data_IF_225928706589
#
_entry.id   IF_225928706589
#
_cell.length_a   1.000
_cell.length_b   1.000
_cell.length_c   1.000
_cell.angle_alpha   90.00
_cell.angle_beta   90.00
_cell.angle_gamma   90.00
#
_symmetry.space_group_name_H-M   'P 1'
#
loop_
_entity.id
_entity.type
_entity.pdbx_description
1 polymer ?
#
# COMPACT_ATOMS: atom_id res chain seq x y z
N UNK A 1 21.24 -18.82 -19.70
CA UNK A 1 20.84 -17.53 -19.05
C UNK A 1 20.16 -18.09 -17.77
N UNK A 2 20.83 -17.79 -16.31
CA UNK A 2 19.53 -18.07 -15.01
C UNK A 2 18.52 -17.05 -15.32
N UNK A 3 17.55 -17.81 -15.59
CA UNK A 3 16.31 -17.26 -15.62
C UNK A 3 15.63 -16.05 -14.39
N UNK A 4 16.14 -16.75 -12.95
CA UNK A 4 15.79 -16.06 -11.86
C UNK A 4 16.50 -14.31 -12.18
N UNK A 5 17.61 -14.77 -12.27
CA UNK A 5 18.37 -13.34 -12.27
C UNK A 5 18.20 -11.77 -13.62
N UNK A 6 17.58 -12.66 -14.96
CA UNK A 6 16.94 -11.96 -15.22
C UNK A 6 15.49 -10.94 -14.96
N UNK A 7 14.92 -11.96 -14.35
CA UNK A 7 13.59 -11.33 -13.80
C UNK A 7 13.61 -10.44 -12.58
N UNK A 8 14.65 -11.08 -11.56
CA UNK A 8 15.85 -10.29 -10.83
C UNK A 8 16.11 -8.85 -10.98
N UNK A 9 16.84 -8.71 -12.55
CA UNK A 9 17.15 -7.82 -13.10
C UNK A 9 16.31 -6.52 -14.00
N UNK A 10 14.59 -6.54 -13.62
CA UNK A 10 13.92 -5.87 -14.33
C UNK A 10 14.02 -4.56 -13.52
N UNK A 11 13.79 -3.68 -13.57
CA UNK A 11 13.61 -2.34 -13.18
C UNK A 11 12.17 -2.56 -11.83
N UNK A 12 11.08 -2.98 -12.37
CA UNK A 12 10.23 -3.15 -11.20
C UNK A 12 10.41 -3.92 -10.02
N UNK A 13 10.87 -4.88 -10.29
CA UNK A 13 11.99 -6.12 -9.42
C UNK A 13 12.67 -5.08 -8.45
N UNK A 14 13.28 -4.78 -9.05
CA UNK A 14 14.45 -3.81 -7.97
C UNK A 14 13.63 -2.89 -7.20
N UNK A 15 12.42 -2.15 -7.78
CA UNK A 15 11.90 -1.07 -6.95
C UNK A 15 10.77 -2.25 -6.10
N UNK A 16 10.42 -3.25 -5.94
CA UNK A 16 9.91 -4.20 -5.43
C UNK A 16 11.06 -4.11 -4.17
N UNK A 17 11.87 -4.92 -4.84
CA UNK A 17 12.77 -5.44 -3.62
C UNK A 17 13.34 -4.37 -2.25
N UNK A 18 13.05 -2.67 -3.07
CA UNK A 18 13.81 -1.68 -2.70
C UNK A 18 12.65 -1.44 -1.71
N UNK A 19 11.79 -1.12 -1.97
CA UNK A 19 10.48 -0.80 -1.06
C UNK A 19 10.17 -1.47 -0.04
N UNK A 20 10.96 -3.00 0.05
CA UNK A 20 10.58 -3.99 0.95
C UNK A 20 11.51 -4.05 2.01
N UNK A 21 12.68 -3.30 1.37
CA UNK A 21 14.02 -2.88 2.18
C UNK A 21 13.80 -2.01 3.03
N UNK A 22 13.78 -1.03 2.43
CA UNK A 22 13.07 0.40 2.89
C UNK A 22 12.27 0.56 4.29
N UNK A 23 10.67 -0.27 4.19
CA UNK A 23 9.79 -0.50 4.70
C UNK A 23 10.54 -1.17 6.00
N UNK A 24 11.71 -2.20 5.89
CA UNK A 24 11.79 -3.40 6.96
C UNK A 24 12.86 -2.18 7.58
N UNK A 25 13.68 -1.76 6.92
CA UNK A 25 14.69 -0.28 7.51
C UNK A 25 13.88 0.51 8.42
N UNK A 26 12.41 0.69 8.37
CA UNK A 26 11.73 2.07 9.23
C UNK A 26 11.08 0.96 9.88
N UNK A 27 11.31 0.00 10.22
CA UNK A 27 11.13 -0.84 11.72
C UNK A 27 9.58 -1.12 11.06
N UNK A 28 8.62 -1.11 10.05
CA UNK A 28 7.14 -1.56 9.81
C UNK A 28 6.64 -3.07 9.53
N UNK A 29 8.11 -3.89 9.41
CA UNK A 29 8.05 -4.94 8.99
C UNK A 29 8.78 -6.02 10.12
N UNK A 30 7.84 -5.73 11.10
CA UNK A 30 8.05 -7.25 12.58
C UNK A 30 8.18 -8.54 12.17
N UNK A 31 8.91 -9.28 12.07
CA UNK A 31 8.73 -10.62 11.48
C UNK A 31 8.24 -10.91 10.40
N UNK A 32 6.75 -11.42 9.51
CA UNK A 32 6.75 -11.39 8.39
C UNK A 32 5.50 -10.56 8.51
N UNK A 33 5.08 -9.41 8.81
CA UNK A 33 4.03 -8.38 8.74
C UNK A 33 4.36 -7.52 7.87
N UNK A 34 2.66 -7.30 7.25
CA UNK A 34 3.07 -6.55 6.04
C UNK A 34 2.92 -7.54 4.62
N UNK A 35 2.66 -6.83 3.45
CA UNK A 35 2.71 -7.38 2.01
C UNK A 35 2.57 -6.13 1.12
N UNK A 36 3.77 -6.32 0.20
CA UNK A 36 3.42 -5.75 -1.37
C UNK A 36 2.61 -6.64 -2.30
N UNK A 37 2.41 -5.87 -3.44
CA UNK A 37 1.44 -6.49 -4.75
C UNK A 37 1.73 -5.31 -5.57
N UNK A 38 2.41 -5.57 -6.44
CA UNK A 38 2.45 -4.92 -8.35
C UNK A 38 2.12 -5.06 -9.22
N UNK A 39 1.24 -4.65 -9.90
CA UNK A 39 0.25 -5.23 -11.09
C UNK A 39 1.12 -4.20 -11.88
N UNK A 40 1.80 -5.61 -13.35
CA UNK A 40 2.79 -5.42 -13.91
C UNK A 40 2.33 -4.73 -15.19
N UNK A 41 3.12 -4.25 -15.89
CA UNK A 41 2.32 -3.17 -17.59
C UNK A 41 2.67 -4.63 -18.41
N UNK A 42 2.04 -4.29 -19.37
CA UNK A 42 2.14 -5.33 -20.61
C UNK A 42 3.64 -5.38 -21.10
N UNK A 43 4.27 -4.26 -20.93
CA UNK A 43 5.90 -4.66 -21.55
C UNK A 43 6.56 -5.13 -20.62
N UNK A 44 6.33 -5.18 -19.42
CA UNK A 44 7.18 -5.82 -18.69
C UNK A 44 6.53 -7.33 -18.06
N UNK A 45 5.63 -7.91 -19.11
CA UNK A 45 4.82 -8.99 -18.86
C UNK A 45 5.96 -10.01 -20.26
N UNK A 46 5.70 -8.96 -21.21
CA UNK A 46 6.54 -9.52 -22.12
C UNK A 46 8.08 -9.89 -22.19
N UNK A 47 8.70 -8.63 -21.31
CA UNK A 47 10.00 -9.48 -20.90
C UNK A 47 10.38 -9.91 -19.97
N UNK A 48 9.42 -10.40 -19.05
CA UNK A 48 9.42 -11.02 -18.28
C UNK A 48 9.24 -13.13 -18.59
N UNK A 49 7.84 -13.03 -19.81
CA UNK A 49 7.35 -14.32 -19.99
C UNK A 49 8.49 -15.28 -21.01
N UNK A 50 9.38 -15.19 -21.46
CA UNK A 50 10.42 -15.95 -21.83
C UNK A 50 10.81 -16.81 -20.83
N UNK A 51 11.00 -16.24 -19.31
CA UNK A 51 11.66 -16.42 -18.29
C UNK A 51 10.41 -17.21 -17.37
N UNK A 52 9.29 -17.04 -17.59
CA UNK A 52 8.58 -18.01 -17.10
C UNK A 52 8.75 -19.39 -16.67
N UNK A 53 7.84 -19.94 -15.60
CA UNK A 53 8.27 -21.58 -15.62
C UNK A 53 7.34 -22.22 -16.67
N UNK A 54 8.17 -23.11 -17.22
CA UNK A 54 7.74 -24.21 -18.31
C UNK A 54 6.36 -24.53 -18.26
N UNK A 55 6.26 -24.99 -16.87
CA UNK A 55 5.03 -25.63 -15.93
C UNK A 55 4.44 -24.61 -14.89
N UNK A 56 3.64 -23.91 -15.30
CA UNK A 56 2.91 -23.32 -14.58
C UNK A 56 2.08 -23.72 -13.38
N UNK A 57 1.71 -23.16 -12.41
CA UNK A 57 1.64 -23.86 -11.44
C UNK A 57 -0.02 -23.90 -11.37
N UNK A 58 -1.11 -24.97 -10.33
CA UNK A 58 -1.94 -24.73 -11.18
C UNK A 58 -3.15 -23.57 -10.66
N UNK A 59 -4.28 -23.55 -11.31
CA UNK A 59 -5.17 -22.31 -10.65
C UNK A 59 -5.62 -22.37 -9.25
N UNK A 60 -5.37 -21.47 -8.47
CA UNK A 60 -6.56 -20.89 -6.71
C UNK A 60 -7.30 -20.28 -6.84
N UNK A 61 -8.29 -20.55 -6.59
CA UNK A 61 -9.34 -19.88 -6.94
C UNK A 61 -9.37 -18.74 -6.01
N UNK A 62 -9.49 -17.41 -5.88
CA UNK A 62 -9.18 -16.57 -4.50
C UNK A 62 -10.68 -16.16 -4.01
N UNK A 63 -11.88 -16.45 -4.03
CA UNK A 63 -13.32 -16.11 -3.34
C UNK A 63 -13.91 -14.71 -4.10
N UNK A 64 -12.94 -14.70 -4.81
CA UNK A 64 -13.16 -13.07 -5.30
C UNK A 64 -12.99 -13.22 -6.17
N UNK A 65 -13.78 -11.88 -7.22
CA UNK A 65 -13.92 -11.72 -8.37
C UNK A 65 -13.62 -10.50 -8.85
N UNK A 66 -12.62 -9.88 -9.98
CA UNK A 66 -12.43 -8.86 -10.67
C UNK A 66 -12.26 -8.54 -12.18
N UNK A 67 -13.50 -8.21 -12.66
CA UNK A 67 -13.60 -8.12 -14.48
C UNK A 67 -12.54 -7.47 -14.78
N UNK A 68 -12.17 -6.32 -15.00
CA UNK A 68 -10.98 -5.54 -15.13
C UNK A 68 -9.45 -5.79 -15.03
N UNK A 69 -9.12 -6.76 -14.54
CA UNK A 69 -8.38 -7.35 -13.41
C UNK A 69 -8.07 -8.75 -14.38
N UNK A 70 -8.76 -9.41 -15.21
CA UNK A 70 -8.48 -10.63 -16.24
C UNK A 70 -7.55 -11.11 -16.69
N UNK A 71 -6.56 -11.67 -16.93
CA UNK A 71 -5.52 -11.78 -17.44
C UNK A 71 -4.32 -11.48 -16.94
N UNK A 72 -4.52 -10.36 -15.97
CA UNK A 72 -3.41 -9.28 -15.48
C UNK A 72 -2.27 -10.09 -14.75
N UNK A 73 -0.87 -9.60 -14.61
CA UNK A 73 -0.25 -10.54 -13.97
C UNK A 73 0.46 -9.44 -12.33
N UNK A 74 0.84 -9.97 -11.56
CA UNK A 74 1.13 -9.23 -10.43
C UNK A 74 2.63 -9.89 -9.41
N UNK A 75 3.60 -9.09 -9.60
CA UNK A 75 3.94 -9.44 -8.41
C UNK A 75 3.90 -9.56 -7.01
N UNK A 76 4.00 -10.17 -6.12
CA UNK A 76 3.73 -10.23 -4.60
C UNK A 76 4.83 -11.36 -4.12
N UNK A 77 4.88 -10.45 -2.76
CA UNK A 77 5.19 -11.38 -1.68
C UNK A 77 5.02 -12.44 -1.18
N UNK A 78 5.53 -13.63 -0.66
CA UNK A 78 5.70 -14.54 -0.18
C UNK A 78 4.52 -14.57 1.10
N UNK A 79 3.41 -15.56 1.52
CA UNK A 79 2.85 -15.63 2.68
C UNK A 79 3.84 -16.52 3.49
N UNK A 80 3.79 -15.54 5.00
CA UNK A 80 4.84 -15.82 5.90
C UNK A 80 6.39 -15.41 5.54
N UNK A 81 6.37 -14.75 4.98
CA UNK A 81 7.76 -14.07 3.89
C UNK A 81 7.93 -13.15 4.97
N UNK A 82 9.32 -13.05 5.30
CA UNK A 82 9.76 -12.08 5.75
C UNK A 82 10.46 -10.90 5.09
N UNK A 83 10.40 -9.35 5.41
CA UNK A 83 10.22 -8.04 4.36
C UNK A 83 12.20 -8.33 4.25
N UNK A 84 12.86 -8.29 4.73
CA UNK A 84 13.76 -8.16 5.29
C UNK A 84 15.29 -9.72 4.49
N UNK A 85 14.38 -10.26 3.88
CA UNK A 85 14.88 -11.69 3.15
C UNK A 85 14.35 -11.53 2.09
N UNK A 86 13.67 -10.51 0.96
CA UNK A 86 13.34 -10.25 -0.19
C UNK A 86 14.38 -9.64 -0.89
N UNK A 87 15.55 -8.64 -0.29
CA UNK A 87 16.79 -8.62 -1.13
C UNK A 87 18.19 -9.66 -1.06
N UNK A 88 17.64 -10.40 -0.03
CA UNK A 88 18.47 -11.63 -0.03
C UNK A 88 18.72 -12.92 -1.05
N UNK A 89 17.12 -13.06 -0.97
CA UNK A 89 16.63 -13.84 -2.12
C UNK A 89 15.35 -14.14 -2.55
N UNK A 90 15.12 -12.74 -3.52
CA UNK A 90 14.01 -12.02 -4.27
C UNK A 90 12.96 -13.63 -5.13
N UNK A 91 14.10 -14.37 -5.58
CA UNK A 91 13.21 -15.75 -5.96
C UNK A 91 12.30 -16.39 -5.39
N UNK A 92 12.98 -16.92 -4.26
CA UNK A 92 12.09 -17.26 -2.79
C UNK A 92 10.90 -16.50 -2.02
N UNK A 93 10.95 -15.18 -2.20
CA UNK A 93 10.52 -14.59 -1.04
C UNK A 93 9.46 -13.78 -2.09
N UNK A 94 9.17 -13.41 -3.40
CA UNK A 94 8.54 -12.83 -4.66
C UNK A 94 7.82 -13.92 -4.90
N UNK A 95 6.43 -13.74 -5.95
CA UNK A 95 6.42 -14.32 -6.79
C UNK A 95 5.48 -13.70 -7.94
N UNK A 96 5.70 -14.01 -9.49
CA UNK A 96 4.87 -13.76 -10.50
C UNK A 96 3.65 -14.24 -10.47
N UNK A 97 2.68 -13.93 -9.87
CA UNK A 97 1.28 -14.28 -10.30
C UNK A 97 0.27 -14.39 -11.64
N UNK A 98 -0.41 -14.81 -12.56
CA UNK A 98 -0.93 -14.40 -13.97
C UNK A 98 -2.98 -14.68 -12.93
N UNK A 99 -3.70 -13.94 -13.50
CA UNK A 99 -4.68 -14.24 -13.13
C UNK A 99 -5.63 -14.37 -14.01
N UNK A 100 -6.59 -15.65 -13.71
CA UNK A 100 -7.38 -16.72 -15.31
C UNK A 100 -8.38 -15.42 -16.11
N UNK A 101 -8.81 -16.02 -17.23
CA UNK A 101 -9.72 -15.34 -18.01
C UNK A 101 -11.11 -15.02 -17.46
N UNK A 102 -11.58 -15.25 -16.05
CA UNK A 102 -12.93 -15.43 -15.38
C UNK A 102 -12.24 -14.48 -14.56
N UNK A 103 -11.07 -14.02 -14.00
CA UNK A 103 -10.82 -12.80 -13.09
C UNK A 103 -11.19 -13.17 -11.61
N UNK A 104 -10.64 -14.59 -11.23
CA UNK A 104 -11.57 -15.42 -9.96
C UNK A 104 -10.06 -16.39 -9.07
N UNK A 105 -9.23 -16.10 -10.31
CA UNK A 105 -8.20 -17.46 -9.74
C UNK A 105 -7.08 -16.90 -9.78
N UNK A 106 -5.56 -17.20 -9.23
CA UNK A 106 -4.30 -16.60 -9.63
C UNK A 106 -3.32 -18.70 -9.94
N UNK A 107 -2.66 -18.26 -10.79
CA UNK A 107 -1.81 -19.20 -10.42
C UNK A 107 -0.14 -18.84 -10.53
N UNK A 108 0.88 -19.39 -9.97
CA UNK A 108 2.26 -18.77 -9.81
C UNK A 108 3.13 -19.05 -11.78
N UNK A 109 3.61 -18.34 -12.18
CA UNK A 109 4.17 -18.41 -13.09
C UNK A 109 6.11 -17.85 -13.37
N UNK A 110 6.38 -17.67 -12.43
CA UNK A 110 7.56 -17.50 -11.36
C UNK A 110 7.68 -17.18 -10.14
N UNK A 111 9.00 -17.54 -9.28
CA UNK A 111 9.05 -17.45 -8.16
C UNK A 111 8.48 -18.56 -7.18
N UNK A 112 8.47 -17.66 -5.70
CA UNK A 112 7.63 -18.49 -4.70
C UNK A 112 8.48 -19.60 -4.31
N UNK A 113 9.99 -20.00 -4.31
CA UNK A 113 10.36 -21.30 -4.86
C UNK A 113 9.98 -22.06 -3.38
N UNK A 114 10.54 -23.27 -3.33
CA UNK A 114 10.32 -24.11 -2.16
C UNK A 114 8.96 -23.91 -1.21
N UNK A 115 7.79 -24.35 -2.58
CA UNK A 115 6.67 -24.44 -2.26
C UNK A 115 5.90 -22.96 -1.41
N UNK A 116 6.85 -21.69 -1.90
CA UNK A 116 6.10 -20.64 -1.52
C UNK A 116 4.46 -20.58 -1.92
N UNK A 117 3.66 -19.28 -1.49
CA UNK A 117 2.15 -19.03 -1.86
C UNK A 117 2.28 -17.73 -1.95
N UNK A 118 1.39 -16.53 -2.54
CA UNK A 118 1.01 -15.39 -2.18
C UNK A 118 0.78 -15.14 -1.42
N UNK A 119 1.29 -13.77 -0.54
CA UNK A 119 0.74 -13.61 0.73
C UNK A 119 -0.74 -13.85 1.06
N UNK A 120 -1.17 -14.50 2.25
CA UNK A 120 -3.02 -14.88 2.80
C UNK A 120 -3.74 -13.32 2.02
N UNK A 121 -3.25 -12.10 2.29
CA UNK A 121 -3.81 -10.91 1.53
C UNK A 121 -4.09 -10.61 0.53
N UNK A 122 -3.50 -11.34 -0.41
CA UNK A 122 -3.73 -11.09 -1.29
C UNK A 122 -4.65 -11.17 -2.16
N UNK A 123 -5.85 -11.88 -2.12
CA UNK A 123 -7.52 -11.80 -2.29
C UNK A 123 -7.78 -9.94 -1.99
N UNK A 124 -7.69 -9.32 -0.67
CA UNK A 124 -7.77 -8.06 -0.14
C UNK A 124 -6.73 -7.41 -1.21
N UNK A 125 -5.87 -7.48 -1.76
CA UNK A 125 -5.16 -6.52 -2.46
C UNK A 125 -5.26 -6.91 -4.04
N UNK A 126 -6.14 -8.07 -4.57
CA UNK A 126 -6.61 -7.94 -5.56
C UNK A 126 -8.14 -7.09 -5.92
N UNK A 127 -8.40 -7.22 -4.63
CA UNK A 127 -9.95 -6.49 -4.55
C UNK A 127 -9.77 -4.89 -4.68
N UNK A 128 -8.53 -4.38 -3.92
CA UNK A 128 -8.17 -2.97 -3.60
C UNK A 128 -7.06 -2.54 -5.26
N UNK A 129 -6.68 -3.52 -5.90
CA UNK A 129 -5.97 -2.99 -7.45
C UNK A 129 -6.99 -2.83 -8.09
N UNK A 130 -8.06 -3.66 -8.27
CA UNK A 130 -9.80 -3.46 -9.17
C UNK A 130 -10.29 -2.35 -8.89
N UNK A 131 -10.20 -1.44 -7.51
CA UNK A 131 -11.23 -0.40 -7.25
C UNK A 131 -10.19 0.77 -7.65
N UNK A 132 -8.58 0.57 -7.70
CA UNK A 132 -7.74 1.68 -7.94
C UNK A 132 -7.60 1.48 -9.65
N UNK A 133 -7.66 0.53 -9.99
CA UNK A 133 -7.58 0.28 -11.70
C UNK A 133 -9.10 1.18 -11.68
N UNK A 134 -9.90 1.29 -11.83
CA UNK A 134 -11.34 2.05 -11.82
C UNK A 134 -11.41 3.32 -11.57
N UNK A 135 -11.00 3.86 -10.40
CA UNK A 135 -10.79 4.82 -10.46
C UNK A 135 -9.63 6.07 -10.56
N UNK A 136 -8.47 5.43 -10.93
CA UNK A 136 -7.23 6.17 -11.71
C UNK A 136 -7.03 5.87 -13.12
N UNK A 137 -8.09 5.14 -13.39
CA UNK A 137 -7.82 4.83 -15.16
C UNK A 137 -6.46 4.07 -15.30
N UNK A 138 -6.24 2.79 -14.20
CA UNK A 138 -5.32 1.66 -14.59
C UNK A 138 -4.03 3.15 -14.16
N UNK A 139 -3.86 3.92 -13.48
CA UNK A 139 -2.51 4.13 -13.38
C UNK A 139 -1.76 3.78 -12.11
N UNK A 140 -2.70 3.82 -10.54
CA UNK A 140 -2.17 2.98 -9.49
C UNK A 140 -2.23 1.53 -9.75
N UNK A 141 -0.60 0.92 -9.30
CA UNK A 141 -0.05 0.17 -9.69
C UNK A 141 0.60 -0.79 -8.55
N UNK A 142 0.92 0.01 -7.68
CA UNK A 142 1.38 -0.65 -6.33
C UNK A 142 -0.21 -0.72 -5.07
N UNK A 143 0.09 -1.66 -4.44
CA UNK A 143 -0.90 -1.54 -3.30
C UNK A 143 0.37 -2.15 -1.98
N UNK A 144 0.25 -1.68 -0.94
CA UNK A 144 1.55 -1.73 -0.19
C UNK A 144 1.08 -1.31 1.35
N UNK A 145 1.04 -2.49 2.07
CA UNK A 145 0.40 -2.79 3.60
C UNK A 145 2.44 -2.92 4.26
N UNK A 146 1.43 -2.08 5.79
CA UNK A 146 2.99 -2.44 6.36
C UNK A 146 2.38 -1.39 8.06
N UNK A 147 2.90 -1.99 9.05
CA UNK A 147 2.73 -1.39 10.32
C UNK A 147 3.32 0.08 11.04
N UNK A 148 3.71 1.14 10.75
CA UNK A 148 4.43 2.15 11.12
C UNK A 148 3.68 2.21 12.43
N UNK A 149 4.77 2.55 13.42
CA UNK A 149 4.39 2.59 14.65
C UNK A 149 3.38 3.72 15.25
N UNK A 150 3.73 5.12 14.69
CA UNK A 150 3.41 6.29 14.76
C UNK A 150 1.56 6.71 14.94
N UNK A 151 1.31 6.16 13.26
CA UNK A 151 0.10 6.43 13.02
C UNK A 151 -0.87 5.33 13.83
N UNK A 152 -0.49 4.22 13.54
CA UNK A 152 -0.76 3.54 15.30
C UNK A 152 -1.27 3.80 16.34
N UNK A 153 -0.37 4.02 16.90
CA UNK A 153 -0.49 4.99 18.32
C UNK A 153 -1.19 6.32 18.12
N UNK A 154 -1.24 6.95 17.54
CA UNK A 154 -2.74 7.42 17.18
C UNK A 154 -4.11 7.50 16.90
N UNK A 155 -3.86 6.28 16.40
CA UNK A 155 -5.47 5.66 16.49
C UNK A 155 -6.39 5.31 17.94
N UNK A 156 -5.01 5.26 18.88
CA UNK A 156 -5.28 4.95 20.44
C UNK A 156 -5.93 5.99 21.53
N UNK A 157 -5.60 7.34 20.17
CA UNK A 157 -5.98 8.69 21.29
C UNK A 157 -6.30 9.59 20.60
N UNK A 158 -7.05 9.49 19.32
CA UNK A 158 -8.05 10.12 18.35
C UNK A 158 -9.20 9.49 17.91
N UNK A 159 -9.89 10.29 18.00
CA UNK A 159 -11.57 9.55 17.05
C UNK A 159 -11.14 8.96 15.56
N UNK A 160 -11.40 7.27 15.38
CA UNK A 160 -11.29 6.68 14.40
C UNK A 160 -12.40 7.72 12.94
N UNK A 161 -11.72 8.75 12.88
CA UNK A 161 -12.53 9.65 11.88
C UNK A 161 -11.82 9.97 10.57
N UNK A 162 -12.17 9.63 9.57
CA UNK A 162 -11.13 10.45 8.01
C UNK A 162 -10.63 11.96 8.03
N UNK A 163 -11.83 12.91 8.79
CA UNK A 163 -11.59 14.21 9.11
C UNK A 163 -10.68 14.58 9.76
N UNK A 164 -10.70 13.96 11.06
CA UNK A 164 -10.26 14.23 12.01
C UNK A 164 -8.54 13.77 11.79
N UNK A 165 -8.61 12.55 11.16
CA UNK A 165 -7.13 12.21 11.46
C UNK A 165 -6.57 13.05 10.01
N UNK A 166 -7.19 13.14 8.95
CA UNK A 166 -6.95 14.29 8.01
C UNK A 166 -6.39 15.20 8.15
N UNK A 167 -7.11 16.17 8.63
CA UNK A 167 -6.57 17.24 9.61
C UNK A 167 -5.45 17.70 10.37
N UNK A 168 -5.62 16.32 11.40
CA UNK A 168 -4.46 16.69 12.54
C UNK A 168 -2.67 16.26 11.17
N UNK A 169 -3.07 15.63 10.35
CA UNK A 169 -2.16 15.02 9.60
C UNK A 169 -1.29 16.20 8.92
N UNK A 170 -2.48 16.80 7.76
CA UNK A 170 -2.65 18.15 7.28
C UNK A 170 -1.95 19.25 7.97
N UNK A 171 -1.87 19.45 9.09
CA UNK A 171 -2.01 20.36 9.95
C UNK A 171 -0.45 20.36 11.25
N UNK A 172 0.06 19.23 10.57
CA UNK A 172 1.40 18.67 11.15
C UNK A 172 2.40 19.43 10.39
N UNK A 173 2.10 18.85 9.13
CA UNK A 173 3.43 19.44 7.98
C UNK A 173 3.07 19.40 6.63
N UNK A 174 3.94 20.73 6.21
CA UNK A 174 3.43 21.31 5.08
C UNK A 174 3.21 20.19 3.49
N UNK A 175 4.11 19.28 3.54
CA UNK A 175 4.35 18.12 2.61
C UNK A 175 2.52 17.39 2.85
N UNK A 176 1.79 17.60 3.58
CA UNK A 176 0.95 15.94 3.46
C UNK A 176 -0.50 16.70 2.92
N UNK A 177 -0.34 17.91 2.63
CA UNK A 177 -1.68 18.55 1.41
C UNK A 177 -1.21 18.03 0.54
N UNK A 178 0.30 18.47 0.45
CA UNK A 178 0.37 17.57 -1.40
C UNK A 178 0.73 16.59 -1.75
N UNK A 179 0.88 15.12 -1.10
CA UNK A 179 1.13 14.35 -1.06
C UNK A 179 0.08 13.42 -1.16
N UNK A 180 -0.94 13.67 -0.14
CA UNK A 180 -2.32 13.00 0.08
C UNK A 180 -3.76 14.19 -0.07
N UNK A 181 -3.42 15.35 -1.10
CA UNK A 181 -4.45 16.63 -1.11
C UNK A 181 -6.13 15.69 -1.27
N UNK A 182 -6.72 14.64 -0.85
CA UNK A 182 -7.07 14.10 -1.03
C UNK A 182 -8.00 13.54 0.84
N UNK A 183 -6.87 13.52 1.75
CA UNK A 183 -6.87 12.95 2.59
C UNK A 183 -6.53 11.41 3.21
N UNK A 184 -6.95 10.72 4.22
CA UNK A 184 -7.12 9.51 4.92
C UNK A 184 -8.32 8.92 4.68
N UNK A 185 -8.84 7.32 4.82
CA UNK A 185 -9.35 6.85 5.48
C UNK A 185 -9.17 6.26 6.38
N UNK A 186 -10.17 6.30 7.22
CA UNK A 186 -9.80 5.41 8.58
C UNK A 186 -11.17 3.93 8.58
N UNK A 187 -9.92 3.00 8.85
CA UNK A 187 -10.98 1.56 9.20
C UNK A 187 -10.99 1.64 10.63
N UNK A 188 -11.85 1.09 11.49
CA UNK A 188 -11.88 1.26 12.47
C UNK A 188 -11.70 -0.40 12.69
N UNK A 189 -10.59 -1.12 14.07
CA UNK A 189 -10.47 -2.26 14.23
C UNK A 189 -11.45 -3.30 13.74
N UNK A 190 -11.00 -4.15 12.65
CA UNK A 190 -11.53 -5.46 12.57
C UNK A 190 -10.30 -6.40 12.56
N UNK A 191 -11.09 -7.75 12.56
CA UNK A 191 -9.67 -9.07 12.72
C UNK A 191 -9.34 -8.88 10.73
N UNK A 192 -7.85 -9.04 11.12
CA UNK A 192 -7.18 -8.78 9.53
C UNK A 192 -6.91 -10.11 8.98
N UNK A 193 -7.13 -10.17 7.45
CA UNK A 193 -7.47 -11.27 6.59
C UNK A 193 -8.58 -11.54 6.28
N UNK A 194 -9.50 -11.06 6.78
CA UNK A 194 -10.54 -11.56 6.35
C UNK A 194 -11.97 -10.47 5.22
N UNK A 195 -13.01 -10.77 4.98
CA UNK A 195 -13.81 -9.99 3.77
C UNK A 195 -13.96 -8.87 4.24
N UNK A 196 -14.50 -8.62 5.59
CA UNK A 196 -15.12 -7.65 6.06
C UNK A 196 -13.87 -6.02 5.97
N UNK A 197 -12.78 -6.75 6.50
CA UNK A 197 -11.50 -5.36 6.35
C UNK A 197 -11.01 -5.34 5.03
N UNK A 198 -11.31 -6.45 4.34
CA UNK A 198 -11.15 -6.07 2.73
C UNK A 198 -11.97 -5.28 1.97
N UNK A 199 -13.35 -5.43 2.69
CA UNK A 199 -14.60 -4.44 2.05
C UNK A 199 -14.46 -3.29 2.27
N UNK A 200 -13.97 -2.91 3.74
CA UNK A 200 -14.23 -1.42 4.00
C UNK A 200 -12.91 -1.06 3.81
N UNK A 201 -11.89 -1.65 3.30
CA UNK A 201 -10.49 -0.84 2.76
C UNK A 201 -10.76 -0.27 1.61
N UNK A 202 -11.63 -1.53 0.43
CA UNK A 202 -12.20 -0.93 -0.62
C UNK A 202 -12.98 0.11 -0.64
N UNK A 203 -14.03 0.27 -0.01
CA UNK A 203 -14.66 1.61 0.04
C UNK A 203 -13.95 2.83 0.28
N UNK A 204 -12.72 2.58 1.06
CA UNK A 204 -11.97 3.95 1.67
C UNK A 204 -11.37 3.78 0.02
N UNK A 205 -10.66 3.02 -0.46
CA UNK A 205 -9.89 3.22 -1.42
C UNK A 205 -10.14 3.64 -2.51
N UNK A 206 -11.63 3.74 -3.10
CA UNK A 206 -12.70 4.79 -4.25
C UNK A 206 -12.68 6.17 -3.61
N UNK A 207 -11.59 6.86 -2.74
CA UNK A 207 -11.68 7.69 -2.54
C UNK A 207 -10.61 8.57 -2.14
N UNK A 208 -9.62 7.46 -1.38
CA UNK A 208 -8.19 8.37 -0.82
C UNK A 208 -6.94 7.00 -1.20
N UNK A 209 -5.74 7.30 -1.15
CA UNK A 209 -4.77 6.55 -1.64
C UNK A 209 -4.07 5.94 -0.28
N UNK A 210 -5.18 6.26 0.97
CA UNK A 210 -4.32 5.35 1.95
C UNK A 210 -5.89 5.20 2.88
N UNK A 211 -5.10 3.70 3.08
CA UNK A 211 -6.52 3.75 4.39
C UNK A 211 -5.65 3.54 5.86
N UNK A 212 -5.84 3.88 6.86
CA UNK A 212 -5.22 3.50 8.63
C UNK A 212 -6.43 2.78 8.80
N UNK A 213 -5.90 1.16 9.13
CA UNK A 213 -6.50 0.34 10.10
C UNK A 213 -6.28 0.41 11.72
N UNK A 214 -7.13 0.66 11.90
CA UNK A 214 -6.94 1.38 13.63
C UNK A 214 -5.95 -0.35 14.24
N UNK A 215 -5.31 0.15 15.26
CA UNK A 215 -4.64 -0.51 16.39
C UNK A 215 -3.55 -1.30 15.21
N UNK A 216 -3.66 -1.47 13.89
CA UNK A 216 -2.97 -2.57 12.72
C UNK A 216 -1.85 -1.86 11.85
N UNK A 217 -2.02 -0.89 11.54
CA UNK A 217 -1.36 -0.55 10.30
C UNK A 217 -1.78 0.49 9.59
N UNK A 218 -1.38 0.43 8.22
CA UNK A 218 -1.85 1.08 7.11
C UNK A 218 -1.60 0.46 5.92
N UNK A 219 -2.77 0.48 5.10
CA UNK A 219 -2.46 0.46 3.26
C UNK A 219 -2.84 1.57 2.53
N UNK A 220 -2.24 1.55 1.77
CA UNK A 220 -1.35 2.92 0.68
C UNK A 220 -1.58 2.01 -0.50
N UNK A 221 -1.86 3.01 -1.50
CA UNK A 221 -2.05 2.70 -3.10
C UNK A 221 -0.78 4.02 -3.77
N UNK A 222 -0.40 3.59 -5.20
CA UNK A 222 0.73 4.49 -5.83
C UNK A 222 0.71 4.33 -6.83
N UNK A 223 0.92 4.95 -7.76
CA UNK A 223 1.49 4.35 -9.23
C UNK A 223 3.07 3.43 -9.96
N UNK A 224 3.12 3.88 -8.75
CA UNK A 224 4.69 3.14 -9.01
C UNK A 224 5.51 3.02 -6.99
N UNK A 225 6.39 2.25 -6.98
CA UNK A 225 6.70 2.13 -5.69
C UNK A 225 7.38 3.44 -5.14
N UNK A 226 7.82 4.31 -5.81
CA UNK A 226 8.52 5.31 -4.50
C UNK A 226 7.24 6.26 -4.32
N UNK A 227 6.15 6.06 -5.04
CA UNK A 227 5.03 7.02 -4.71
C UNK A 227 4.39 6.66 -3.37
N UNK A 228 4.09 4.89 -3.50
CA UNK A 228 3.40 4.39 -2.65
C UNK A 228 4.54 4.03 -1.27
N UNK A 229 5.35 4.23 -0.99
CA UNK A 229 6.41 4.53 -0.03
C UNK A 229 6.40 5.59 0.40
N UNK A 230 6.57 6.71 -0.54
CA UNK A 230 6.52 8.27 0.21
C UNK A 230 5.00 8.79 0.82
N UNK A 231 4.13 7.99 -0.15
CA UNK A 231 2.84 8.38 1.18
C UNK A 231 2.95 7.93 2.19
N UNK A 232 3.78 6.59 2.38
CA UNK A 232 3.31 5.89 3.70
C UNK A 232 3.97 6.56 5.05
N UNK A 233 5.36 6.87 4.06
CA UNK A 233 6.53 8.15 5.06
C UNK A 233 6.29 9.06 5.26
N UNK A 234 5.09 9.87 4.06
CA UNK A 234 5.17 11.32 4.77
C UNK A 234 4.19 11.02 5.76
N UNK A 235 2.84 10.53 5.96
CA UNK A 235 2.17 9.94 6.55
C UNK A 235 2.65 9.40 8.07
N UNK A 236 3.37 8.47 8.03
CA UNK A 236 3.81 8.16 9.41
C UNK A 236 4.52 9.39 9.84
N UNK A 237 5.40 10.26 9.37
CA UNK A 237 5.86 11.39 10.00
C UNK A 237 5.82 12.18 10.09
N UNK A 238 4.26 12.41 9.80
CA UNK A 238 3.35 13.82 10.37
C UNK A 238 2.82 13.01 11.79
N UNK A 239 2.49 11.96 12.05
CA UNK A 239 1.92 11.06 12.58
C UNK A 239 2.84 11.12 14.14
N UNK A 240 4.41 10.79 13.63
CA UNK A 240 5.28 11.04 14.45
C UNK A 240 5.47 12.63 15.38
N UNK A 241 5.13 13.38 14.37
CA UNK A 241 5.44 15.54 14.48
C UNK A 241 3.98 15.52 15.32
N UNK A 242 2.98 15.10 14.96
CA UNK A 242 1.76 15.39 15.77
C UNK A 242 1.77 14.59 17.26
N UNK A 243 1.99 13.23 17.60
CA UNK A 243 2.22 12.49 18.59
C UNK A 243 3.06 13.11 19.71
N UNK A 244 4.50 13.57 18.79
CA UNK A 244 5.07 14.55 19.80
C UNK A 244 4.88 15.79 20.18
N UNK A 245 4.15 16.61 19.28
CA UNK A 245 3.40 17.51 19.92
C UNK A 245 2.73 17.42 21.04
N UNK A 246 1.85 16.56 20.76
CA UNK A 246 0.66 16.01 21.88
C UNK A 246 1.00 15.54 23.52
N UNK A 247 2.52 14.93 23.64
CA UNK A 247 3.47 14.71 24.07
C UNK A 247 4.08 15.58 25.06
N UNK A 248 4.28 16.82 23.70
CA UNK A 248 5.15 18.14 25.00
C UNK A 248 4.07 19.18 24.82
N UNK A 249 2.75 19.08 25.26
CA UNK A 249 2.06 19.73 25.48
C UNK A 249 0.97 19.56 26.37
N UNK A 250 1.11 18.58 26.99
CA UNK A 250 0.64 17.56 28.07
C UNK A 250 -0.63 17.14 27.59
N UNK A 251 -0.56 16.78 26.41
CA UNK A 251 -2.02 15.82 25.44
C UNK A 251 -2.75 16.80 25.32
N UNK A 252 -2.80 18.27 25.24
CA UNK A 252 -3.61 19.16 24.93
C UNK A 252 -3.78 18.89 23.31
N UNK A 253 -4.40 19.40 22.51
CA UNK A 253 -4.64 19.62 21.13
C UNK A 253 -4.41 20.77 20.96
N UNK A 254 -4.65 22.03 22.06
CA UNK A 254 -4.38 23.19 22.02
C UNK A 254 -2.98 23.73 21.41
N UNK A 255 -2.54 23.63 20.10
CA UNK A 255 -1.10 24.14 19.80
C UNK A 255 -1.01 25.68 19.32
N UNK A 256 -0.37 26.18 19.98
CA UNK A 256 0.27 27.66 19.89
C UNK A 256 0.25 27.86 18.50
N UNK A 257 0.97 27.25 17.45
CA UNK A 257 0.99 27.42 16.32
C UNK A 257 0.65 26.37 15.45
N UNK A 258 -0.11 25.97 14.20
CA UNK A 258 -0.56 25.71 13.41
C UNK A 258 -0.88 25.76 11.59
N UNK A 259 -0.66 24.83 11.19
CA UNK A 259 -1.23 25.80 9.64
C UNK A 259 -2.68 25.61 9.75
N UNK A 260 -2.87 26.98 9.24
CA UNK A 260 -4.63 27.25 9.15
C UNK A 260 -5.19 26.89 7.98
N UNK A 261 -6.52 26.78 8.25
CA UNK A 261 -7.36 26.50 6.93
C UNK A 261 -7.12 26.76 5.43
N UNK A 262 -6.63 28.02 6.24
CA UNK A 262 -6.69 29.00 4.85
C UNK A 262 -4.62 28.80 4.15
N UNK A 263 -3.95 28.53 5.08
CA UNK A 263 -2.40 28.22 4.66
C UNK A 263 -2.88 26.80 3.75
N UNK A 264 -3.78 25.90 4.29
CA UNK A 264 -3.88 24.94 3.85
C UNK A 264 -4.26 25.04 2.00
N UNK A 265 -5.01 26.07 2.14
CA UNK A 265 -6.25 26.55 0.41
C UNK A 265 -4.75 27.14 -0.26
N UNK A 266 -3.78 27.78 0.81
CA UNK A 266 -2.96 28.46 -0.20
C UNK A 266 -1.73 27.49 -0.63
N UNK A 267 -1.27 26.59 -0.13
CA UNK A 267 -0.61 25.64 -0.46
C UNK A 267 -1.27 24.98 -1.88
N UNK A 268 -2.66 24.50 -1.65
CA UNK A 268 -3.13 23.52 -2.58
C UNK A 268 -3.24 24.48 -3.84
N UNK A 269 -3.09 26.05 -3.74
CA UNK A 269 -3.48 27.00 -4.74
C UNK A 269 -2.60 27.03 -5.41
N UNK A 270 -1.25 27.07 -4.88
CA UNK A 270 -0.19 27.19 -5.05
C UNK A 270 0.40 25.99 -6.17
N UNK A 271 0.37 25.07 -4.96
CA UNK A 271 1.01 24.02 -5.87
C UNK A 271 -0.13 23.20 -6.91
N UNK A 272 -0.86 24.12 -7.31
CA UNK A 272 -2.79 23.32 -8.29
C UNK A 272 -2.83 22.18 -7.78
N UNK A 273 -3.26 21.65 -6.78
CA UNK A 273 -3.74 20.53 -6.43
C UNK A 273 -5.24 20.86 -6.21
N UNK A 274 -5.72 19.84 -6.41
CA UNK A 274 -7.23 18.92 -5.83
C UNK A 274 -7.44 18.41 -4.65
N UNK A 275 -7.76 19.44 -3.67
CA UNK A 275 -8.33 19.21 -2.54
C UNK A 275 -9.49 18.89 -1.88
N UNK A 276 -9.71 17.87 -0.74
CA UNK A 276 -10.94 17.18 -0.03
C UNK A 276 -11.41 18.55 0.67
N UNK A 277 -11.99 19.41 0.48
CA UNK A 277 -12.80 20.67 0.79
C UNK A 277 -13.79 20.21 2.18
N UNK A 278 -14.18 19.03 1.81
CA UNK A 278 -14.90 18.57 3.06
C UNK A 278 -14.22 18.02 4.24
N UNK A 279 -12.47 18.33 4.44
CA UNK A 279 -12.26 18.77 5.70
C UNK A 279 -11.38 20.03 6.23
N UNK A 280 -11.69 21.29 5.31
CA UNK A 280 -11.35 21.83 5.65
C UNK A 280 -12.33 22.89 5.98
N UNK A 281 -12.47 23.60 6.88
CA UNK A 281 -13.75 25.30 8.01
C UNK A 281 -13.42 26.33 6.77
#
# INVERSE_FOLDING_TARGET
MDKNKVIEGQQFMQGFVRLCSDGWLQGWHERNGGNLTYRLTDDEVAACKPYFNETPGEWVNMGVQADNLRGAFFATTRSGGYMRNVAVDPARNVGIVQINDEGDSWRIVWGLEDGGVPTSEFPSHFMNHSVRVDVTDGACRVIYHAHPDNIIALTKVMPLDAREFTRALWKAMTECIVVFPMGVGVVPWMVPGGADIAHATCDLMKKYDAAIWAQHGMFVSGPDFDNAFGLMHTIEKAAAIHGHALMMNNNSGDFMNTITDQGLRDIARDFKLTVNEEFLD
#
